data_IF_468097505445
#
_entry.id   IF_468097505445
#
_cell.length_a   1.000
_cell.length_b   1.000
_cell.length_c   1.000
_cell.angle_alpha   90.00
_cell.angle_beta   90.00
_cell.angle_gamma   90.00
#
_symmetry.space_group_name_H-M   'P 1'
#
loop_
_entity.id
_entity.type
_entity.pdbx_description
1 polymer ?
#
# COMPACT_ATOMS: atom_id res chain seq x y z
N UNK A 1 1.23 84.28 7.14
CA UNK A 1 0.72 84.66 5.45
C UNK A 1 0.71 83.01 4.90
N UNK A 2 -0.26 82.72 3.60
CA UNK A 2 -0.47 81.53 3.12
C UNK A 2 -1.55 80.88 3.69
N UNK A 3 -3.21 80.99 2.70
CA UNK A 3 -4.36 80.31 2.16
C UNK A 3 -4.53 81.09 1.11
N UNK A 4 -5.55 80.60 0.21
CA UNK A 4 -6.47 79.04 -0.05
C UNK A 4 -5.73 77.94 -0.60
N UNK A 5 -6.00 76.95 -1.13
CA UNK A 5 -7.91 76.64 -1.21
C UNK A 5 -7.72 74.76 -1.76
N UNK A 6 -9.09 74.53 -1.97
CA UNK A 6 -10.39 75.02 -1.25
C UNK A 6 -11.36 73.20 -1.78
N UNK A 7 -12.47 73.40 -0.99
CA UNK A 7 -13.72 72.98 -1.07
C UNK A 7 -13.38 71.24 -1.69
N UNK A 8 -14.80 70.46 -1.47
CA UNK A 8 -16.20 70.88 -0.98
C UNK A 8 -16.68 69.68 -0.16
N UNK A 9 -17.30 69.82 0.84
CA UNK A 9 -18.57 68.40 1.43
C UNK A 9 -19.58 68.69 1.33
N UNK A 10 -20.42 68.32 1.04
CA UNK A 10 -22.52 68.42 0.87
C UNK A 10 -22.77 67.06 2.05
N UNK A 11 -22.93 67.91 3.26
CA UNK A 11 -24.35 67.22 4.46
C UNK A 11 -25.29 67.08 3.32
N UNK A 12 -25.55 65.39 3.81
CA UNK A 12 -27.10 65.47 3.66
C UNK A 12 -27.31 64.67 5.06
N UNK A 13 -27.97 65.71 6.35
CA UNK A 13 -28.45 64.63 7.10
C UNK A 13 -29.98 64.30 6.78
N UNK A 14 -30.39 62.61 7.77
CA UNK A 14 -31.42 62.76 7.14
C UNK A 14 -31.62 61.40 8.53
N UNK A 15 -31.81 61.60 9.66
CA UNK A 15 -32.08 61.37 10.75
C UNK A 15 -34.11 60.84 10.91
N UNK A 16 -33.37 58.86 11.05
CA UNK A 16 -34.82 58.27 10.99
C UNK A 16 -34.67 57.24 12.22
N UNK A 17 -34.50 57.37 13.71
CA UNK A 17 -34.25 56.21 14.18
C UNK A 17 -35.69 55.45 14.53
N UNK A 18 -35.89 54.23 14.35
CA UNK A 18 -36.40 53.42 15.01
C UNK A 18 -36.14 52.05 15.51
N UNK A 19 -35.30 51.63 16.69
CA UNK A 19 -35.45 50.85 17.27
C UNK A 19 -35.41 49.01 16.71
N UNK A 20 -34.69 48.36 17.16
CA UNK A 20 -35.17 46.59 17.36
C UNK A 20 -33.90 45.72 17.09
N UNK A 21 -32.75 45.75 16.71
CA UNK A 21 -31.70 45.11 16.73
C UNK A 21 -30.52 45.29 17.17
N UNK A 22 -29.89 44.92 18.21
CA UNK A 22 -28.81 44.78 19.25
C UNK A 22 -27.98 43.64 18.35
N UNK A 23 -27.43 44.94 17.67
CA UNK A 23 -25.91 44.09 16.48
C UNK A 23 -24.61 43.27 17.41
N UNK A 24 -24.82 42.55 18.19
CA UNK A 24 -23.56 42.50 18.94
C UNK A 24 -22.49 41.91 17.50
N UNK A 25 -21.30 43.19 17.07
CA UNK A 25 -20.62 43.31 16.65
C UNK A 25 -19.32 42.36 17.34
N UNK A 26 -19.13 41.27 16.71
CA UNK A 26 -18.41 40.57 17.12
C UNK A 26 -17.28 40.69 16.19
N UNK A 27 -15.83 40.97 16.98
CA UNK A 27 -14.77 40.94 15.96
C UNK A 27 -14.33 39.50 15.58
N UNK A 28 -13.31 39.82 14.15
CA UNK A 28 -13.34 38.85 13.44
C UNK A 28 -11.87 38.08 14.40
N UNK A 29 -11.90 37.24 14.72
CA UNK A 29 -10.32 36.90 14.95
C UNK A 29 -8.90 36.82 14.29
N UNK A 30 -8.26 37.85 14.09
CA UNK A 30 -6.96 38.20 13.82
C UNK A 30 -6.11 37.28 14.33
N UNK A 31 -6.51 35.93 14.51
CA UNK A 31 -5.12 34.52 14.40
C UNK A 31 -4.91 34.11 13.12
N UNK A 32 -4.12 33.80 12.22
CA UNK A 32 -3.93 32.97 11.23
C UNK A 32 -4.57 31.72 11.05
N UNK A 33 -5.80 30.59 10.37
CA UNK A 33 -5.85 29.53 9.88
C UNK A 33 -5.10 28.74 11.25
N UNK A 34 -5.67 28.95 12.27
CA UNK A 34 -5.74 27.76 13.40
C UNK A 34 -7.02 27.01 12.87
N UNK A 35 -6.62 25.75 12.65
CA UNK A 35 -7.80 24.44 11.91
C UNK A 35 -8.20 24.05 13.32
N UNK A 36 -9.20 24.30 13.79
CA UNK A 36 -10.06 23.61 14.43
C UNK A 36 -10.02 22.03 14.33
N UNK A 37 -9.22 21.48 14.73
CA UNK A 37 -9.24 20.01 14.60
C UNK A 37 -10.38 19.38 15.47
N UNK A 38 -11.57 18.71 15.28
CA UNK A 38 -12.64 18.39 16.19
C UNK A 38 -12.04 16.63 16.56
N UNK A 39 -12.50 16.26 17.49
CA UNK A 39 -12.35 14.59 18.36
C UNK A 39 -11.70 13.78 17.17
N UNK A 40 -12.42 13.70 16.34
CA UNK A 40 -12.82 12.50 15.13
C UNK A 40 -11.72 13.23 13.71
N UNK A 41 -11.07 14.43 13.82
CA UNK A 41 -9.69 14.84 13.21
C UNK A 41 -10.70 15.19 12.09
N UNK A 42 -11.83 15.68 11.85
CA UNK A 42 -12.50 16.19 11.04
C UNK A 42 -11.96 18.13 11.12
N UNK A 43 -11.79 18.69 10.57
CA UNK A 43 -11.73 20.15 10.70
C UNK A 43 -13.52 20.69 9.33
N UNK A 44 -13.48 21.74 9.58
CA UNK A 44 -14.96 22.07 8.86
C UNK A 44 -14.31 23.70 8.29
N UNK A 45 -13.76 23.74 7.22
CA UNK A 45 -13.14 24.69 6.13
C UNK A 45 -13.97 25.75 5.98
N UNK A 46 -14.18 26.95 6.27
CA UNK A 46 -15.54 28.24 5.59
C UNK A 46 -14.80 29.00 3.82
N UNK A 47 -15.60 28.63 3.18
CA UNK A 47 -15.03 29.36 2.41
C UNK A 47 -16.13 30.36 1.69
N UNK A 48 -15.56 31.58 0.55
CA UNK A 48 -16.94 31.93 -0.03
C UNK A 48 -17.47 31.20 -0.96
N UNK A 49 -18.77 31.29 -1.52
CA UNK A 49 -19.49 30.73 -2.23
C UNK A 49 -20.74 31.25 -2.54
N UNK A 50 -21.07 31.13 -3.72
CA UNK A 50 -22.61 32.33 -4.65
C UNK A 50 -23.80 31.45 -4.71
N UNK A 51 -24.74 31.87 -4.21
CA UNK A 51 -26.30 31.33 -4.22
C UNK A 51 -26.68 31.49 -5.44
N UNK A 52 -27.72 30.47 -6.12
CA UNK A 52 -28.28 30.69 -7.04
C UNK A 52 -28.52 31.96 -7.78
N UNK A 53 -28.96 32.58 -6.36
CA UNK A 53 -29.03 33.92 -6.78
C UNK A 53 -28.58 35.33 -7.34
N UNK A 54 -26.98 34.86 -7.20
CA UNK A 54 -25.63 36.02 -7.39
C UNK A 54 -25.01 36.26 -6.11
N UNK A 55 -26.20 36.23 -4.61
CA UNK A 55 -25.88 36.70 -3.96
C UNK A 55 -24.35 35.89 -3.01
N UNK A 56 -23.35 36.72 -2.80
CA UNK A 56 -22.23 36.27 -1.97
C UNK A 56 -22.49 35.59 -0.53
N UNK A 57 -22.09 34.50 -0.57
CA UNK A 57 -22.38 33.81 1.13
C UNK A 57 -21.14 32.84 1.48
N UNK A 58 -21.08 31.90 2.54
CA UNK A 58 -20.27 31.50 3.29
C UNK A 58 -20.81 29.81 3.21
N UNK A 59 -19.86 29.30 2.42
CA UNK A 59 -19.98 27.40 2.36
C UNK A 59 -18.85 27.17 3.77
N UNK A 60 -19.32 25.91 3.65
CA UNK A 60 -18.78 24.69 4.35
C UNK A 60 -18.20 23.91 3.60
N UNK A 61 -16.82 22.74 3.78
CA UNK A 61 -16.24 22.16 3.25
C UNK A 61 -15.46 21.39 4.90
N UNK A 62 -16.25 19.96 4.71
CA UNK A 62 -15.23 18.72 5.58
C UNK A 62 -14.03 18.54 5.13
N UNK A 63 -12.72 18.38 5.73
CA UNK A 63 -11.60 18.17 5.84
C UNK A 63 -10.75 17.43 6.36
N UNK A 64 -9.93 16.36 6.38
CA UNK A 64 -9.13 16.04 7.16
C UNK A 64 -7.94 16.67 8.04
N UNK A 65 -7.92 16.94 9.35
CA UNK A 65 -6.91 17.68 10.14
C UNK A 65 -5.41 17.57 8.92
N UNK A 66 -4.51 18.74 9.16
CA UNK A 66 -2.90 18.37 8.69
C UNK A 66 -2.25 16.62 9.76
N UNK A 67 -1.66 16.29 8.66
CA UNK A 67 -1.19 14.91 9.14
C UNK A 67 -2.53 13.50 8.92
N UNK A 68 -3.68 13.89 8.58
CA UNK A 68 -4.15 12.89 8.70
C UNK A 68 -5.18 13.30 6.90
N UNK A 69 -5.46 11.46 6.48
CA UNK A 69 -5.66 11.46 4.86
C UNK A 69 -7.23 10.94 5.28
N UNK A 70 -8.09 10.94 4.26
CA UNK A 70 -9.70 10.76 3.90
C UNK A 70 -9.36 9.22 3.98
N UNK A 71 -9.66 8.25 4.40
CA UNK A 71 -9.96 6.78 4.13
C UNK A 71 -11.36 6.33 4.18
N UNK A 72 -12.29 5.98 3.54
CA UNK A 72 -13.70 4.99 3.90
C UNK A 72 -14.44 5.58 4.87
N UNK A 73 -14.53 7.38 4.49
CA UNK A 73 -15.12 7.80 5.81
C UNK A 73 -14.55 8.63 7.08
N UNK A 74 -13.47 7.73 7.49
CA UNK A 74 -12.79 8.49 8.51
C UNK A 74 -11.54 8.98 7.94
N UNK A 75 -10.53 10.03 9.04
CA UNK A 75 -9.70 10.70 9.12
C UNK A 75 -8.61 9.83 9.96
N UNK A 76 -7.77 9.25 9.10
CA UNK A 76 -6.47 8.30 9.70
C UNK A 76 -5.30 9.35 9.63
N UNK A 77 -4.07 8.90 10.51
CA UNK A 77 -3.12 9.52 10.58
C UNK A 77 -2.19 8.93 8.64
N UNK A 78 -1.53 10.17 8.21
CA UNK A 78 -0.53 9.86 6.67
C UNK A 78 0.31 8.99 6.96
N UNK A 79 0.95 9.01 8.15
CA UNK A 79 2.28 8.24 8.91
C UNK A 79 1.41 6.66 8.90
N UNK A 80 0.15 6.21 9.26
CA UNK A 80 -0.39 4.79 9.34
C UNK A 80 0.17 3.96 9.00
N UNK A 81 0.97 3.03 9.42
CA UNK A 81 1.49 1.91 8.71
C UNK A 81 0.47 0.62 9.42
N UNK A 82 -0.53 0.67 8.05
CA UNK A 82 -1.91 -0.28 8.40
C UNK A 82 -1.22 -1.70 8.55
N UNK A 83 0.00 -2.05 8.42
CA UNK A 83 0.51 -3.68 8.37
C UNK A 83 1.69 -3.79 9.29
N UNK A 84 1.77 -3.14 10.12
CA UNK A 84 2.52 -2.70 11.88
C UNK A 84 2.34 -3.80 12.42
N UNK A 85 1.26 -4.51 12.45
CA UNK A 85 0.88 -5.68 13.54
C UNK A 85 1.12 -6.82 12.66
N UNK A 86 1.15 -7.10 11.73
CA UNK A 86 0.94 -8.26 10.55
C UNK A 86 -0.40 -8.71 10.49
N UNK A 87 -1.36 -8.08 10.45
CA UNK A 87 -2.75 -8.57 9.98
C UNK A 87 -2.90 -9.37 9.24
N UNK A 88 -2.19 -9.97 7.99
CA UNK A 88 -2.43 -10.52 6.99
C UNK A 88 -1.63 -12.13 7.74
N UNK A 89 -1.97 -13.04 7.06
CA UNK A 89 -1.26 -14.88 6.87
C UNK A 89 -0.04 -14.35 6.21
N UNK A 90 -0.26 -13.98 5.08
CA UNK A 90 1.02 -13.80 3.77
C UNK A 90 1.32 -12.69 3.69
N UNK A 91 0.92 -12.10 2.82
CA UNK A 91 1.00 -10.37 2.48
C UNK A 91 0.46 -9.23 2.74
N UNK A 92 0.88 -8.32 3.40
CA UNK A 92 -0.15 -7.36 3.47
C UNK A 92 0.67 -6.04 2.96
N UNK A 93 -0.48 -5.25 1.93
CA UNK A 93 0.30 -4.02 1.29
C UNK A 93 -0.70 -2.37 1.74
N UNK A 94 -0.45 -1.68 2.06
CA UNK A 94 -1.04 -1.02 1.48
C UNK A 94 -1.63 -0.14 0.80
N UNK A 95 -3.21 0.12 0.65
CA UNK A 95 -4.00 0.38 -0.60
C UNK A 95 -5.13 1.59 -0.14
N UNK A 96 -3.94 2.75 0.12
CA UNK A 96 -4.77 4.23 0.07
C UNK A 96 -4.68 4.16 1.52
N UNK A 97 -4.18 3.37 2.57
CA UNK A 97 -4.63 3.74 4.18
C UNK A 97 -5.78 2.50 4.69
N UNK A 98 -5.59 1.35 3.75
CA UNK A 98 -6.26 0.17 4.16
C UNK A 98 -5.84 -1.27 3.91
N UNK A 99 -5.72 -2.34 4.75
CA UNK A 99 -4.66 -3.51 4.64
C UNK A 99 -5.58 -4.20 2.92
N UNK A 100 -4.59 -4.47 2.35
CA UNK A 100 -4.55 -5.43 1.44
C UNK A 100 -4.28 -6.65 2.09
N UNK A 101 -4.63 -7.44 2.22
CA UNK A 101 -4.27 -9.52 2.25
C UNK A 101 -4.02 -9.73 0.96
N UNK A 102 -2.90 -10.07 0.57
CA UNK A 102 -2.61 -11.11 -0.40
C UNK A 102 -2.07 -12.31 -0.18
N UNK A 103 -2.05 -13.40 -1.36
CA UNK A 103 -1.32 -14.77 -0.94
C UNK A 103 -0.24 -14.80 -1.82
N UNK A 104 0.82 -15.28 -1.20
CA UNK A 104 2.44 -15.79 -2.04
C UNK A 104 2.18 -16.35 -3.24
N UNK A 105 2.85 -16.48 -4.57
CA UNK A 105 2.30 -17.27 -5.87
C UNK A 105 2.35 -18.68 -5.27
N UNK A 106 1.96 -19.43 -5.62
CA UNK A 106 1.16 -21.22 -5.74
C UNK A 106 0.19 -20.50 -4.44
N UNK A 107 0.03 -19.85 -4.22
CA UNK A 107 -1.60 -19.99 -3.07
C UNK A 107 -2.69 -19.16 -3.50
N UNK A 108 -3.71 -19.71 -3.23
CA UNK A 108 -4.67 -18.85 -3.97
C UNK A 108 -5.85 -18.71 -2.46
N UNK A 109 -5.84 -17.26 -2.61
CA UNK A 109 -7.31 -16.68 -1.30
C UNK A 109 -8.26 -17.07 -0.78
N UNK A 110 -8.85 -17.04 0.09
CA UNK A 110 -9.77 -17.76 0.43
C UNK A 110 -10.71 -16.79 1.44
N UNK A 111 -11.81 -16.36 0.49
CA UNK A 111 -12.41 -15.12 0.88
C UNK A 111 -12.83 -15.48 2.53
N UNK A 112 -14.11 -16.62 2.50
CA UNK A 112 -14.90 -16.95 3.50
C UNK A 112 -13.91 -17.15 4.44
N UNK A 113 -13.09 -18.05 4.60
CA UNK A 113 -12.28 -18.08 5.57
C UNK A 113 -11.41 -17.08 6.55
N UNK A 114 -10.57 -15.96 5.95
CA UNK A 114 -10.41 -14.89 6.09
C UNK A 114 -11.49 -13.97 6.48
N UNK A 115 -12.85 -13.93 5.81
CA UNK A 115 -14.01 -13.21 6.43
C UNK A 115 -14.16 -14.01 7.90
N UNK A 116 -14.35 -15.41 8.22
CA UNK A 116 -14.26 -16.05 9.26
C UNK A 116 -13.38 -15.64 10.20
N UNK A 117 -12.31 -15.33 9.77
CA UNK A 117 -11.07 -15.13 10.42
C UNK A 117 -10.32 -16.47 11.00
N UNK A 118 -10.84 -17.51 10.12
CA UNK A 118 -10.19 -18.75 10.14
C UNK A 118 -8.82 -19.36 9.31
N UNK A 119 -7.95 -19.57 10.10
CA UNK A 119 -6.67 -19.65 9.30
C UNK A 119 -6.35 -21.21 8.95
N UNK A 120 -5.77 -21.76 7.83
CA UNK A 120 -5.21 -20.57 6.76
C UNK A 120 -6.18 -20.20 5.69
N UNK A 121 -6.03 -19.16 5.29
CA UNK A 121 -7.28 -18.57 4.66
C UNK A 121 -6.59 -18.05 3.25
N UNK A 122 -4.51 -18.01 2.96
CA UNK A 122 -4.10 -18.34 2.10
C UNK A 122 -4.07 -20.03 1.59
N UNK A 123 -4.74 -20.88 0.50
CA UNK A 123 -4.79 -22.25 0.73
C UNK A 123 -3.84 -22.34 -0.79
N UNK A 124 -3.16 -23.62 -0.47
CA UNK A 124 -1.95 -23.97 -1.43
C UNK A 124 -2.54 -24.44 -2.72
N UNK A 125 -2.42 -24.00 -3.73
CA UNK A 125 -2.89 -24.19 -4.88
C UNK A 125 -1.69 -25.70 -5.45
N UNK A 126 -3.20 -26.46 -5.42
CA UNK A 126 -2.35 -28.31 -5.81
C UNK A 126 -2.44 -27.92 -7.65
N UNK A 127 -1.63 -27.37 -7.80
CA UNK A 127 -1.23 -27.58 -9.49
C UNK A 127 -0.72 -28.86 -10.16
N UNK A 128 -0.61 -30.25 -9.78
CA UNK A 128 -0.77 -31.46 -10.26
C UNK A 128 -1.86 -31.95 -10.02
N UNK A 129 -3.01 -31.62 -9.64
CA UNK A 129 -4.68 -31.93 -9.34
C UNK A 129 -5.48 -30.87 -10.36
N UNK A 130 -4.86 -29.45 -10.50
CA UNK A 130 -4.99 -28.28 -11.33
C UNK A 130 -5.23 -28.87 -13.13
N UNK A 131 -3.62 -29.32 -12.94
CA UNK A 131 -3.06 -29.55 -14.32
C UNK A 131 -3.76 -31.44 -14.70
N UNK A 132 -4.45 -31.69 -14.39
CA UNK A 132 -4.72 -33.03 -14.56
C UNK A 132 -3.49 -34.01 -15.44
N UNK A 133 -2.33 -33.72 -14.74
CA UNK A 133 -0.86 -34.41 -14.49
C UNK A 133 -0.28 -33.57 -15.64
N UNK A 134 -0.71 -32.32 -16.69
CA UNK A 134 -0.05 -32.70 -17.74
C UNK A 134 1.45 -31.57 -17.54
N UNK A 135 1.03 -30.78 -15.95
CA UNK A 135 3.08 -30.12 -16.00
C UNK A 135 4.07 -31.05 -15.67
N UNK A 136 4.10 -32.34 -15.75
CA UNK A 136 4.95 -32.85 -15.75
C UNK A 136 4.96 -33.91 -16.82
N UNK A 137 6.33 -34.22 -17.39
CA UNK A 137 6.46 -35.85 -18.29
C UNK A 137 5.62 -37.27 -17.97
N UNK A 138 6.54 -37.33 -16.11
CA UNK A 138 6.22 -38.14 -15.49
C UNK A 138 5.28 -37.84 -14.17
N UNK A 139 5.83 -37.83 -13.26
CA UNK A 139 5.61 -37.68 -11.68
C UNK A 139 5.47 -36.48 -11.37
N UNK A 140 4.17 -35.82 -11.02
CA UNK A 140 3.85 -34.61 -10.70
C UNK A 140 3.82 -34.59 -8.76
N UNK A 141 4.25 -34.04 -8.26
CA UNK A 141 4.64 -33.95 -6.55
C UNK A 141 4.57 -32.62 -6.04
N UNK A 142 3.16 -32.28 -5.79
CA UNK A 142 2.56 -31.17 -5.29
C UNK A 142 3.57 -30.65 -3.73
N UNK A 143 3.56 -29.27 -3.82
CA UNK A 143 4.65 -28.67 -2.69
C UNK A 143 4.09 -27.73 -2.41
N UNK A 144 4.30 -27.14 -0.86
CA UNK A 144 3.79 -25.82 -0.19
C UNK A 144 4.14 -24.55 -1.03
N UNK A 145 3.47 -23.67 -2.00
CA UNK A 145 3.72 -22.61 -3.02
C UNK A 145 3.97 -22.88 -4.37
N UNK A 146 4.26 -24.21 -4.43
CA UNK A 146 4.63 -24.71 -5.80
C UNK A 146 4.75 -26.35 -5.96
N UNK A 147 5.01 -26.55 -7.06
CA UNK A 147 5.12 -27.99 -7.47
C UNK A 147 6.33 -28.39 -7.99
N UNK A 148 6.91 -30.14 -7.85
CA UNK A 148 8.25 -30.55 -8.45
C UNK A 148 7.65 -31.63 -9.20
N UNK A 149 8.38 -31.65 -10.76
CA UNK A 149 8.59 -33.19 -11.63
C UNK A 149 9.64 -34.05 -11.01
N UNK A 150 9.07 -35.14 -11.05
CA UNK A 150 9.94 -36.69 -10.40
C UNK A 150 10.15 -37.82 -12.02
N UNK A 151 11.00 -38.14 -11.72
CA UNK A 151 11.05 -39.08 -12.50
C UNK A 151 11.20 -40.51 -12.35
N UNK A 152 10.25 -41.35 -12.70
CA UNK A 152 10.63 -43.11 -12.36
C UNK A 152 12.48 -43.60 -12.59
N UNK A 153 12.35 -44.55 -12.32
CA UNK A 153 13.58 -44.90 -12.46
C UNK A 153 14.59 -45.44 -13.32
N UNK A 154 15.45 -45.32 -13.39
CA UNK A 154 16.44 -45.22 -14.66
C UNK A 154 16.16 -43.99 -16.12
N UNK A 155 15.15 -42.84 -15.21
CA UNK A 155 15.22 -41.65 -16.28
C UNK A 155 15.80 -40.15 -15.06
N UNK A 156 16.04 -39.30 -16.13
CA UNK A 156 16.54 -38.14 -15.60
C UNK A 156 16.11 -36.71 -15.84
N UNK A 157 15.71 -35.92 -15.21
CA UNK A 157 15.05 -34.73 -15.46
C UNK A 157 16.15 -33.86 -15.91
N UNK A 158 15.08 -33.17 -16.81
CA UNK A 158 15.66 -32.22 -17.92
C UNK A 158 16.05 -30.68 -17.37
N UNK A 159 16.54 -30.18 -17.99
CA UNK A 159 16.78 -28.37 -17.39
C UNK A 159 15.80 -27.78 -17.39
N UNK A 160 14.38 -28.34 -18.28
CA UNK A 160 13.77 -27.54 -17.75
C UNK A 160 12.80 -27.81 -16.68
N UNK A 161 13.28 -28.42 -15.67
CA UNK A 161 12.64 -29.20 -14.57
C UNK A 161 11.18 -30.39 -14.71
N UNK A 162 10.71 -30.37 -15.73
CA UNK A 162 9.62 -30.98 -16.25
C UNK A 162 9.43 -32.53 -17.20
N UNK A 163 10.40 -32.67 -17.84
CA UNK A 163 10.85 -33.31 -18.82
C UNK A 163 12.02 -34.64 -18.48
N UNK A 164 11.61 -35.68 -18.62
CA UNK A 164 12.00 -36.95 -17.95
C UNK A 164 12.64 -37.78 -19.22
N UNK A 165 13.85 -37.60 -19.80
CA UNK A 165 14.43 -38.56 -20.73
C UNK A 165 15.00 -39.86 -20.00
N UNK A 166 15.17 -41.24 -20.75
CA UNK A 166 15.78 -42.04 -20.46
C UNK A 166 17.24 -42.25 -19.81
N UNK A 167 18.05 -42.42 -19.02
CA UNK A 167 19.26 -42.66 -18.83
C UNK A 167 19.98 -43.64 -19.27
N UNK A 168 20.59 -43.11 -21.04
CA UNK A 168 21.16 -44.28 -21.34
C UNK A 168 22.83 -44.52 -20.48
N UNK A 169 22.55 -45.08 -19.53
CA UNK A 169 23.35 -46.77 -19.24
C UNK A 169 22.58 -47.16 -17.94
N UNK A 170 22.66 -48.31 -17.53
CA UNK A 170 22.57 -48.94 -16.15
C UNK A 170 24.20 -49.07 -15.64
N UNK A 171 24.17 -48.84 -14.07
CA UNK A 171 25.53 -48.45 -14.10
C UNK A 171 25.22 -47.88 -12.35
N UNK A 172 26.16 -48.98 -11.45
CA UNK A 172 26.84 -48.23 -10.13
C UNK A 172 26.61 -46.95 -9.87
N UNK A 173 27.37 -45.74 -8.93
CA UNK A 173 27.89 -45.20 -8.59
C UNK A 173 29.23 -45.58 -8.73
N UNK A 174 30.08 -45.00 -9.88
CA UNK A 174 31.64 -44.64 -9.72
C UNK A 174 32.01 -43.26 -9.33
N UNK A 175 32.58 -42.87 -8.07
CA UNK A 175 33.01 -41.82 -7.61
C UNK A 175 33.93 -40.88 -8.59
N UNK A 176 33.62 -39.77 -8.03
CA UNK A 176 34.29 -38.78 -8.43
C UNK A 176 34.81 -38.24 -9.86
N UNK A 177 34.70 -36.87 -10.40
CA UNK A 177 35.96 -36.07 -10.92
C UNK A 177 35.40 -34.81 -10.65
N UNK A 178 35.85 -33.94 -10.38
CA UNK A 178 35.45 -32.33 -10.32
C UNK A 178 35.70 -31.53 -11.38
N UNK A 179 34.73 -31.88 -12.26
CA UNK A 179 35.16 -30.81 -13.85
C UNK A 179 33.92 -29.98 -13.62
N UNK A 180 34.10 -28.51 -13.42
CA UNK A 180 34.01 -27.31 -13.31
C UNK A 180 34.23 -26.84 -15.06
N UNK A 181 33.18 -27.23 -16.16
CA UNK A 181 32.61 -26.30 -17.09
C UNK A 181 32.62 -25.37 -17.25
N UNK A 182 33.43 -24.52 -18.21
CA UNK A 182 33.06 -23.17 -18.02
C UNK A 182 31.54 -22.11 -18.24
N UNK A 183 30.95 -21.86 -18.07
CA UNK A 183 30.02 -20.86 -18.08
C UNK A 183 28.58 -21.12 -17.05
N UNK A 184 28.10 -21.99 -16.53
CA UNK A 184 27.63 -22.13 -15.56
C UNK A 184 27.94 -21.68 -13.98
N UNK A 185 27.18 -20.71 -13.29
CA UNK A 185 26.96 -20.30 -12.19
C UNK A 185 26.94 -21.65 -11.04
N UNK A 186 28.08 -22.05 -10.90
CA UNK A 186 27.99 -23.46 -9.70
C UNK A 186 28.03 -22.26 -7.99
N UNK A 187 27.56 -21.41 -7.60
CA UNK A 187 28.03 -20.83 -6.63
C UNK A 187 26.66 -21.43 -5.70
N UNK A 188 28.15 -21.89 -4.84
CA UNK A 188 27.26 -22.93 -3.58
C UNK A 188 26.42 -21.73 -1.97
N UNK A 189 25.47 -22.85 -1.50
CA UNK A 189 24.73 -21.82 -0.64
C UNK A 189 26.35 -20.70 0.12
N UNK A 190 27.45 -21.20 0.41
CA UNK A 190 28.36 -20.81 0.80
C UNK A 190 28.54 -20.01 0.76
N UNK A 191 29.09 -19.14 -1.11
CA UNK A 191 28.81 -18.39 -1.69
C UNK A 191 28.13 -17.05 -1.47
N UNK A 192 26.92 -17.24 -1.56
CA UNK A 192 25.62 -16.34 -1.39
C UNK A 192 26.05 -15.86 0.15
N UNK A 193 25.69 -16.95 0.73
CA UNK A 193 26.36 -16.32 2.33
C UNK A 193 26.71 -15.24 2.18
N UNK A 194 28.29 -15.75 1.63
CA UNK A 194 29.88 -15.10 2.12
C UNK A 194 29.12 -13.41 1.40
N UNK A 195 28.93 -13.27 0.38
CA UNK A 195 28.42 -12.01 -0.68
C UNK A 195 27.59 -11.51 0.04
N UNK A 196 26.75 -11.92 0.57
CA UNK A 196 25.13 -11.03 1.74
C UNK A 196 26.40 -10.69 2.96
N UNK A 197 27.28 -11.41 3.39
CA UNK A 197 28.07 -10.61 4.21
C UNK A 197 28.87 -10.00 4.14
N UNK A 198 29.87 -9.38 3.19
CA UNK A 198 30.04 -8.20 2.69
C UNK A 198 29.65 -7.34 1.49
N UNK A 199 28.50 -7.68 1.49
CA UNK A 199 27.76 -6.58 1.33
C UNK A 199 26.88 -5.43 2.41
N UNK A 200 26.61 -5.78 3.42
CA UNK A 200 26.25 -6.15 4.89
C UNK A 200 27.43 -4.89 5.52
N UNK A 201 28.96 -5.50 5.27
CA UNK A 201 29.54 -4.78 5.94
C UNK A 201 30.46 -3.27 4.87
N UNK A 202 29.95 -3.53 3.37
CA UNK A 202 30.34 -2.31 2.79
C UNK A 202 28.92 -1.43 3.34
N UNK A 203 27.80 -1.75 3.62
CA UNK A 203 26.65 -0.56 3.53
C UNK A 203 26.86 -0.28 5.34
N UNK A 204 27.91 -0.56 5.86
CA UNK A 204 28.39 -0.30 7.21
C UNK A 204 29.66 0.99 7.09
N UNK A 205 29.93 1.45 5.65
CA UNK A 205 30.86 2.38 5.55
C UNK A 205 31.11 3.26 4.64
N UNK A 206 29.31 3.66 4.77
CA UNK A 206 28.42 4.78 4.03
C UNK A 206 27.72 5.23 4.97
#
# INVERSE_FOLDING_TARGET
MGRPAGSLAPLRLLLLLALGHAWTYREEPQDGDREVCSENKIATTRYPCLKPTGELTTCFRKKCCKGYKFVLGQCIPEDYDVCAEAPCEQQCTDNFGRVLCTCYPGYRYDRERHRNREKPYCLDIDECATSNGTLCSQICVNTMGSYRCECHEGYTREADGKTCTKGDKAGLPEKSENVAKSGTCCASCKEFHQIKQTVLQLKQKV
#
